data_IF_289209560335
#
_entry.id   IF_289209560335
#
_cell.length_a   1.000
_cell.length_b   1.000
_cell.length_c   1.000
_cell.angle_alpha   90.00
_cell.angle_beta   90.00
_cell.angle_gamma   90.00
#
_symmetry.space_group_name_H-M   'P 1'
#
loop_
_entity.id
_entity.type
_entity.pdbx_description
1 polymer ?
#
# COMPACT_ATOMS: atom_id res chain seq x y z
N UNK A 1 16.78 12.64 -9.87
CA UNK A 1 18.16 11.81 -10.22
C UNK A 1 17.95 10.89 -9.97
N UNK A 2 18.63 10.40 -8.66
CA UNK A 2 19.06 8.97 -7.95
C UNK A 2 17.70 7.84 -8.18
N UNK A 3 16.30 8.99 -8.01
CA UNK A 3 15.45 7.93 -7.63
C UNK A 3 15.10 7.34 -9.20
N UNK A 4 15.07 7.82 -10.10
CA UNK A 4 14.95 8.01 -12.51
C UNK A 4 16.05 6.92 -12.29
N UNK A 5 17.63 7.32 -11.43
CA UNK A 5 18.36 5.78 -11.96
C UNK A 5 18.22 4.33 -11.47
N UNK A 6 17.44 5.11 -10.09
CA UNK A 6 17.10 3.14 -9.54
C UNK A 6 15.84 2.66 -10.08
N UNK A 7 14.92 3.79 -10.43
CA UNK A 7 14.03 2.92 -10.89
C UNK A 7 14.15 2.77 -12.61
N UNK A 8 15.21 3.12 -13.40
CA UNK A 8 15.73 2.57 -14.33
C UNK A 8 16.41 0.85 -14.05
N UNK A 9 17.37 1.34 -13.34
CA UNK A 9 18.22 -0.12 -12.86
C UNK A 9 17.00 -1.37 -12.55
N UNK A 10 15.94 -0.98 -11.42
CA UNK A 10 14.89 -1.81 -11.26
C UNK A 10 14.11 -2.54 -12.71
N UNK A 11 13.75 -1.80 -13.46
CA UNK A 11 12.93 -1.92 -14.84
C UNK A 11 13.95 -3.01 -15.50
N UNK A 12 15.23 -2.48 -15.48
CA UNK A 12 16.21 -3.33 -16.66
C UNK A 12 16.26 -4.75 -16.04
N UNK A 13 16.73 -4.56 -14.85
CA UNK A 13 17.25 -6.08 -13.90
C UNK A 13 15.89 -6.83 -14.14
N UNK A 14 15.03 -6.21 -14.53
CA UNK A 14 13.13 -7.10 -14.10
C UNK A 14 13.16 -7.82 -15.33
N UNK A 15 13.03 -6.33 -16.83
CA UNK A 15 13.41 -6.98 -17.79
C UNK A 15 14.13 -8.10 -17.91
N UNK A 16 15.60 -8.14 -17.97
CA UNK A 16 16.61 -9.02 -17.86
C UNK A 16 16.18 -10.57 -17.45
N UNK A 17 15.65 -10.69 -15.97
CA UNK A 17 15.29 -11.49 -15.31
C UNK A 17 14.02 -12.82 -15.73
N UNK A 18 12.85 -11.55 -16.30
CA UNK A 18 11.37 -11.94 -16.68
C UNK A 18 10.89 -11.76 -18.03
N UNK A 19 11.97 -11.35 -18.57
CA UNK A 19 11.35 -11.23 -19.95
C UNK A 19 10.28 -10.24 -20.12
N UNK A 20 9.74 -9.45 -18.99
CA UNK A 20 8.85 -8.43 -18.92
C UNK A 20 9.38 -7.18 -18.28
N UNK A 21 8.84 -5.95 -18.71
CA UNK A 21 9.34 -4.44 -18.06
C UNK A 21 8.65 -4.17 -16.81
N UNK A 22 7.23 -4.84 -16.47
CA UNK A 22 6.35 -5.04 -15.11
C UNK A 22 5.76 -6.28 -15.22
N UNK A 23 6.60 -7.31 -14.29
CA UNK A 23 5.17 -8.50 -14.20
C UNK A 23 4.73 -8.42 -13.28
N UNK A 24 3.23 -9.13 -12.44
CA UNK A 24 3.22 -9.92 -13.92
C UNK A 24 1.72 -9.20 -15.38
N UNK A 25 2.54 -8.21 -15.28
CA UNK A 25 1.60 -7.56 -16.25
C UNK A 25 2.11 -7.62 -18.10
N UNK A 26 0.89 -9.09 -18.44
CA UNK A 26 1.05 -9.82 -19.70
C UNK A 26 1.57 -8.48 -20.72
N UNK A 27 0.97 -7.74 -21.33
CA UNK A 27 1.23 -6.71 -21.92
C UNK A 27 2.37 -5.79 -21.72
N UNK A 28 3.06 -6.18 -20.89
CA UNK A 28 4.47 -5.28 -20.65
C UNK A 28 5.73 -6.70 -21.36
N UNK A 29 5.37 -7.92 -21.61
CA UNK A 29 6.21 -8.91 -21.56
C UNK A 29 6.54 -9.20 -22.70
N UNK A 30 7.86 -9.92 -23.85
CA UNK A 30 8.71 -9.99 -24.33
C UNK A 30 8.75 -11.38 -24.57
N UNK A 31 8.07 -12.73 -23.87
CA UNK A 31 8.29 -13.95 -24.20
C UNK A 31 8.27 -14.52 -25.46
N UNK A 32 7.58 -13.99 -26.23
CA UNK A 32 7.70 -14.85 -27.63
C UNK A 32 8.85 -14.38 -28.45
N UNK A 33 9.21 -13.24 -28.17
CA UNK A 33 10.76 -12.58 -28.69
C UNK A 33 11.48 -12.98 -28.61
N UNK A 34 12.13 -13.48 -26.59
CA UNK A 34 13.31 -13.69 -26.27
C UNK A 34 12.89 -14.97 -25.44
N UNK A 35 13.90 -16.05 -26.26
CA UNK A 35 14.70 -17.60 -26.37
C UNK A 35 14.50 -17.50 -24.27
N UNK A 36 14.91 -16.81 -23.68
CA UNK A 36 14.80 -17.34 -22.30
C UNK A 36 13.81 -16.28 -21.16
N UNK A 37 12.87 -15.92 -21.94
CA UNK A 37 11.98 -15.32 -21.65
C UNK A 37 10.42 -16.46 -21.39
N UNK A 38 9.94 -16.60 -20.08
CA UNK A 38 8.45 -17.34 -20.33
C UNK A 38 7.72 -16.67 -21.39
N UNK A 39 7.01 -17.69 -21.68
CA UNK A 39 5.53 -17.09 -22.72
C UNK A 39 4.67 -16.07 -21.73
N UNK A 40 3.89 -14.82 -22.79
CA UNK A 40 2.89 -14.27 -22.35
C UNK A 40 1.39 -14.97 -21.17
N UNK A 41 1.46 -16.67 -21.97
CA UNK A 41 0.34 -17.25 -21.65
C UNK A 41 0.78 -17.46 -19.79
N UNK A 42 1.98 -17.74 -19.47
CA UNK A 42 2.68 -18.11 -18.08
C UNK A 42 2.18 -16.71 -17.91
N UNK A 43 2.57 -15.51 -17.73
CA UNK A 43 2.42 -14.77 -17.42
C UNK A 43 0.65 -14.02 -16.80
N UNK A 44 -0.15 -14.22 -17.64
CA UNK A 44 -1.67 -14.51 -17.61
C UNK A 44 -2.48 -14.68 -16.40
N UNK A 45 -1.50 -16.27 -16.59
CA UNK A 45 -2.34 -17.45 -15.25
C UNK A 45 -1.20 -17.37 -13.90
N UNK A 46 0.17 -16.67 -14.20
CA UNK A 46 0.08 -16.20 -12.54
C UNK A 46 -0.02 -14.92 -12.50
N UNK A 47 -0.59 -13.76 -13.14
CA UNK A 47 -1.72 -12.47 -12.97
C UNK A 47 -2.66 -12.94 -12.21
N UNK A 48 -3.38 -13.90 -12.84
CA UNK A 48 -4.55 -15.14 -12.63
C UNK A 48 -4.44 -15.58 -10.89
N UNK A 49 -3.62 -16.09 -10.83
CA UNK A 49 -3.67 -16.80 -9.95
C UNK A 49 -3.42 -15.75 -8.49
N UNK A 50 -2.98 -14.79 -8.73
CA UNK A 50 -2.37 -14.21 -7.96
C UNK A 50 -3.48 -12.73 -7.76
N UNK A 51 -4.79 -12.74 -8.59
CA UNK A 51 -5.48 -12.27 -8.11
C UNK A 51 -6.50 -13.15 -7.31
N UNK A 52 -6.55 -14.60 -7.82
CA UNK A 52 -7.19 -15.20 -6.66
C UNK A 52 -6.63 -15.47 -5.57
N UNK A 53 -5.66 -15.69 -5.40
CA UNK A 53 -5.21 -15.76 -4.05
C UNK A 53 -5.59 -14.26 -3.16
N UNK A 54 -5.02 -13.63 -3.60
CA UNK A 54 -5.35 -12.22 -3.13
C UNK A 54 -6.73 -11.69 -2.42
N UNK A 55 -7.59 -12.14 -3.49
CA UNK A 55 -9.61 -12.10 -3.45
C UNK A 55 -9.42 -13.46 -2.25
N UNK A 56 -8.80 -14.40 -2.17
CA UNK A 56 -9.38 -15.54 -1.13
C UNK A 56 -8.83 -15.29 0.09
N UNK A 57 -8.55 -14.06 0.64
CA UNK A 57 -7.66 -13.86 1.70
C UNK A 57 -6.08 -13.71 2.17
N UNK A 58 -5.73 -14.61 1.05
CA UNK A 58 -4.13 -14.68 0.78
C UNK A 58 -4.09 -15.31 1.64
N UNK A 59 -4.70 -16.54 1.90
CA UNK A 59 -4.08 -17.77 2.83
C UNK A 59 -3.96 -18.71 1.90
N UNK A 60 -2.82 -19.94 2.60
CA UNK A 60 -2.67 -21.08 2.17
C UNK A 60 -3.67 -22.42 1.45
N UNK A 61 -4.23 -22.36 2.40
CA UNK A 61 -5.61 -23.72 2.10
C UNK A 61 -6.47 -23.08 1.21
N UNK A 62 -7.14 -22.16 0.93
CA UNK A 62 -8.29 -21.43 0.12
C UNK A 62 -7.83 -21.89 -1.20
N UNK A 63 -8.55 -22.88 -1.44
CA UNK A 63 -9.57 -23.68 -2.77
C UNK A 63 -11.08 -23.29 -3.13
N UNK A 64 -11.23 -22.86 -4.46
CA UNK A 64 -12.20 -22.84 -4.99
C UNK A 64 -12.89 -23.41 -6.14
N UNK A 65 -13.97 -24.33 -6.30
CA UNK A 65 -13.87 -24.91 -7.16
C UNK A 65 -14.54 -24.46 -8.77
N UNK A 66 -14.65 -23.05 -9.26
CA UNK A 66 -14.60 -22.12 -10.21
C UNK A 66 -13.83 -21.17 -9.55
N UNK A 67 -12.28 -21.18 -9.68
CA UNK A 67 -11.92 -19.59 -9.45
C UNK A 67 -12.20 -18.61 -10.02
N UNK A 68 -12.61 -18.72 -11.68
CA UNK A 68 -12.92 -17.95 -12.48
C UNK A 68 -13.98 -17.09 -12.15
N UNK A 69 -15.43 -17.51 -11.76
CA UNK A 69 -16.44 -17.55 -11.34
C UNK A 69 -16.51 -16.51 -10.29
N UNK A 70 -15.43 -16.75 -9.21
CA UNK A 70 -15.24 -16.63 -7.79
C UNK A 70 -15.29 -15.49 -8.05
N UNK A 71 -13.46 -14.62 -8.79
CA UNK A 71 -13.59 -13.67 -8.56
C UNK A 71 -14.18 -12.30 -9.27
N UNK A 72 -15.14 -12.80 -10.29
CA UNK A 72 -16.07 -11.69 -11.24
C UNK A 72 -17.03 -11.19 -9.90
N UNK A 73 -17.00 -10.14 -10.81
CA UNK A 73 -17.89 -9.18 -9.93
C UNK A 73 -17.21 -8.81 -8.41
N UNK A 74 -18.41 -9.08 -7.52
CA UNK A 74 -17.87 -8.86 -6.23
C UNK A 74 -18.28 -10.12 -4.87
N UNK A 75 -17.91 -11.35 -5.84
CA UNK A 75 -18.71 -12.90 -5.59
C UNK A 75 -18.02 -12.96 -4.29
N UNK A 76 -16.20 -12.92 -4.36
CA UNK A 76 -15.38 -12.91 -3.24
C UNK A 76 -15.50 -11.93 -1.97
N UNK A 77 -16.12 -10.81 -1.80
CA UNK A 77 -15.79 -9.76 -0.63
C UNK A 77 -16.61 -10.38 0.37
N UNK A 78 -17.45 -11.41 0.50
CA UNK A 78 -18.36 -11.67 1.67
C UNK A 78 -17.21 -12.38 2.31
N UNK A 79 -16.44 -13.47 1.52
CA UNK A 79 -15.49 -14.53 1.79
C UNK A 79 -13.90 -13.53 2.43
N UNK A 80 -13.60 -12.56 1.37
CA UNK A 80 -12.79 -11.56 1.73
C UNK A 80 -12.42 -11.16 3.55
N UNK A 81 -14.21 -10.43 3.55
CA UNK A 81 -14.49 -9.83 4.79
C UNK A 81 -14.45 -10.88 5.86
N UNK A 82 -15.23 -12.17 5.95
CA UNK A 82 -14.17 -13.03 6.73
C UNK A 82 -13.07 -13.40 7.01
N UNK A 83 -12.16 -13.68 6.15
CA UNK A 83 -10.99 -14.36 6.38
C UNK A 83 -9.78 -13.44 6.30
N UNK A 84 -10.14 -12.41 5.58
CA UNK A 84 -8.51 -11.13 5.57
C UNK A 84 -8.80 -10.04 6.40
N UNK A 85 -10.02 -9.75 6.21
CA UNK A 85 -10.82 -8.36 6.44
C UNK A 85 -10.96 -7.90 8.19
N UNK A 86 -11.31 -9.42 8.58
CA UNK A 86 -11.66 -9.10 10.25
C UNK A 86 -10.66 -9.84 10.82
N UNK A 87 -10.07 -10.12 10.33
CA UNK A 87 -8.17 -10.67 10.81
C UNK A 87 -7.25 -9.73 10.33
N UNK A 88 -6.03 -10.07 9.53
CA UNK A 88 -4.86 -9.12 8.99
C UNK A 88 -5.36 -8.17 9.21
N UNK A 89 -6.57 -7.13 8.21
CA UNK A 89 -7.04 -5.90 8.15
C UNK A 89 -7.21 -5.57 9.18
N UNK A 90 -7.55 -5.80 9.98
CA UNK A 90 -8.42 -4.67 10.90
C UNK A 90 -7.34 -4.87 12.28
N UNK A 91 -6.56 -5.87 12.15
CA UNK A 91 -4.98 -5.97 13.15
C UNK A 91 -4.27 -4.76 12.78
N UNK A 92 -4.25 -4.10 11.12
CA UNK A 92 -3.44 -3.06 11.28
C UNK A 92 -4.39 -2.02 10.68
N UNK A 93 -5.70 -1.68 10.47
CA UNK A 93 -6.32 -0.50 10.92
C UNK A 93 -6.49 -0.21 12.62
N UNK A 94 -6.01 -1.21 13.59
CA UNK A 94 -6.00 -0.61 15.03
C UNK A 94 -4.86 -0.07 15.34
N UNK A 95 -3.67 -0.75 14.73
CA UNK A 95 -1.88 -0.23 14.83
C UNK A 95 -1.88 0.78 14.00
N UNK A 96 -2.88 1.24 13.26
CA UNK A 96 -2.81 2.75 11.97
C UNK A 96 -3.82 4.28 13.49
N UNK A 97 -4.53 3.15 13.22
CA UNK A 97 -5.32 3.94 14.59
C UNK A 97 -4.46 4.59 15.57
N UNK A 98 -3.89 3.80 16.56
CA UNK A 98 -3.06 4.06 17.66
C UNK A 98 -1.78 4.67 17.32
N UNK A 99 -1.22 4.75 16.27
CA UNK A 99 -0.47 5.49 15.64
C UNK A 99 -0.93 6.95 15.52
N UNK A 100 -2.30 7.12 14.77
CA UNK A 100 -2.88 8.41 14.95
C UNK A 100 -3.27 9.39 16.04
N UNK A 101 -3.50 8.22 16.98
CA UNK A 101 -3.65 8.84 18.73
C UNK A 101 -2.41 9.40 18.96
N UNK A 102 -1.37 8.72 18.78
CA UNK A 102 -0.55 8.92 19.32
C UNK A 102 0.57 10.52 18.64
N UNK A 103 0.15 10.82 17.48
CA UNK A 103 0.14 12.01 16.80
C UNK A 103 -0.58 12.94 17.53
N UNK A 104 -1.79 12.70 17.34
CA UNK A 104 -2.62 13.59 18.23
C UNK A 104 -2.44 13.78 19.63
N UNK A 105 -1.83 13.33 20.16
CA UNK A 105 -1.11 13.54 21.76
C UNK A 105 -0.22 14.55 21.31
N UNK A 106 0.84 13.75 20.31
CA UNK A 106 1.85 14.75 20.52
C UNK A 106 1.93 16.12 20.49
N UNK A 107 0.41 16.35 19.70
CA UNK A 107 0.20 17.98 18.85
C UNK A 107 -0.39 18.45 19.69
N UNK A 108 -0.69 17.81 21.06
CA UNK A 108 -1.67 18.42 21.90
C UNK A 108 -1.41 19.84 22.53
N UNK A 109 -0.19 20.08 22.79
CA UNK A 109 0.92 21.04 23.32
C UNK A 109 1.19 21.87 22.37
N UNK A 110 1.12 22.02 20.80
CA UNK A 110 1.53 22.68 19.88
C UNK A 110 0.80 23.69 19.36
N UNK A 111 0.75 24.92 19.54
CA UNK A 111 0.28 26.36 19.23
C UNK A 111 -0.82 26.29 17.55
N UNK A 112 -1.53 26.44 17.03
CA UNK A 112 -2.49 26.61 15.98
C UNK A 112 -2.78 27.97 15.74
N UNK A 113 -2.27 28.46 14.20
CA UNK A 113 -2.96 29.27 13.81
C UNK A 113 -4.94 29.24 13.71
N UNK A 114 -5.04 30.28 14.06
CA UNK A 114 -6.59 30.60 13.85
C UNK A 114 -6.72 30.97 12.64
N UNK A 115 -6.17 30.86 11.08
CA UNK A 115 -6.88 30.59 9.65
C UNK A 115 -7.24 29.58 9.34
N UNK A 116 -8.27 29.73 8.80
CA UNK A 116 -8.80 28.74 7.83
C UNK A 116 -8.24 27.88 7.22
N UNK A 117 -8.41 26.55 7.32
CA UNK A 117 -7.62 25.92 6.25
C UNK A 117 -8.38 25.66 5.09
N UNK A 118 -7.23 25.86 4.13
CA UNK A 118 -7.61 25.89 2.50
C UNK A 118 -6.73 25.04 2.27
N UNK A 119 -7.37 24.34 1.91
CA UNK A 119 -7.05 22.87 1.03
C UNK A 119 -6.39 22.92 -0.26
N UNK A 120 -5.15 23.15 -0.71
CA UNK A 120 -4.44 23.12 -2.06
C UNK A 120 -4.95 22.13 -3.15
N UNK A 121 -5.16 22.86 -4.35
CA UNK A 121 -5.37 21.69 -5.23
C UNK A 121 -4.63 20.95 -5.43
N UNK A 122 -3.59 20.53 -5.14
CA UNK A 122 -2.39 19.73 -5.31
C UNK A 122 -2.69 18.88 -4.22
N UNK A 123 -2.75 18.98 -2.88
CA UNK A 123 -2.88 17.95 -1.98
C UNK A 123 -4.57 17.01 -2.53
N UNK A 124 -5.61 17.77 -3.11
CA UNK A 124 -7.06 17.18 -3.44
C UNK A 124 -6.40 16.47 -4.73
N UNK A 125 -5.84 16.53 -5.95
CA UNK A 125 -5.14 15.83 -6.81
C UNK A 125 -4.28 14.48 -6.29
N UNK A 126 -3.39 14.82 -5.35
CA UNK A 126 -2.72 13.85 -5.09
C UNK A 126 -3.43 12.96 -4.34
N UNK A 127 -4.41 13.18 -3.19
CA UNK A 127 -5.70 12.47 -2.83
C UNK A 127 -6.35 11.89 -3.69
N UNK A 128 -6.43 11.95 -4.83
CA UNK A 128 -7.61 11.78 -5.68
C UNK A 128 -6.74 10.53 -6.38
N UNK A 129 -5.78 10.87 -6.79
CA UNK A 129 -4.49 9.46 -7.25
C UNK A 129 -4.49 8.54 -6.04
N UNK A 130 -4.17 8.95 -5.13
CA UNK A 130 -4.10 7.74 -3.89
C UNK A 130 -5.34 7.25 -3.64
N UNK A 131 -6.69 7.89 -3.70
CA UNK A 131 -7.97 7.17 -3.60
C UNK A 131 -7.74 5.92 -4.94
N UNK A 132 -7.78 6.53 -6.46
CA UNK A 132 -7.31 5.82 -7.43
C UNK A 132 -7.19 4.57 -7.33
N UNK A 133 -5.60 4.64 -6.64
CA UNK A 133 -4.52 3.55 -6.27
C UNK A 133 -5.22 2.43 -5.22
N UNK A 134 -6.18 3.01 -4.42
CA UNK A 134 -6.63 2.22 -3.63
C UNK A 134 -7.96 1.73 -4.11
N UNK A 135 -8.37 2.03 -5.01
CA UNK A 135 -9.47 1.17 -5.96
C UNK A 135 -9.12 0.12 -6.90
N UNK A 136 -8.09 0.47 -7.44
CA UNK A 136 -7.33 -0.70 -8.04
C UNK A 136 -6.67 -2.12 -7.55
N UNK A 137 -6.17 -1.55 -6.28
CA UNK A 137 -5.50 -2.32 -5.38
C UNK A 137 -7.06 -3.19 -5.23
N UNK A 138 -8.14 -2.96 -4.50
CA UNK A 138 -9.05 -2.94 -3.97
C UNK A 138 -9.44 -4.24 -4.88
N UNK A 139 -9.88 -3.86 -5.75
CA UNK A 139 -10.39 -4.81 -6.97
C UNK A 139 -9.90 -6.06 -7.51
N UNK A 140 -8.40 -5.08 -7.32
CA UNK A 140 -7.52 -6.58 -8.46
C UNK A 140 -6.50 -6.87 -7.11
N UNK A 141 -5.56 -6.44 -6.33
CA UNK A 141 -5.18 -7.85 -5.37
C UNK A 141 -5.21 -6.92 -3.81
N UNK A 142 -6.83 -7.12 -3.28
CA UNK A 142 -7.11 -6.67 -2.14
C UNK A 142 -6.34 -7.11 -1.06
N UNK A 143 -4.44 -7.05 -0.85
CA UNK A 143 -4.01 -7.74 0.26
C UNK A 143 -2.71 -6.57 0.60
N UNK A 144 -2.69 -6.28 2.24
CA UNK A 144 -2.06 -5.13 2.42
C UNK A 144 -0.59 -5.61 1.96
N UNK A 145 0.06 -6.41 1.29
CA UNK A 145 1.06 -6.77 1.11
C UNK A 145 1.55 -5.59 -0.35
N UNK A 146 0.37 -5.80 -1.36
CA UNK A 146 0.17 -5.27 -2.43
C UNK A 146 0.03 -3.63 -2.68
N UNK A 147 -0.94 -3.12 -1.58
CA UNK A 147 -1.69 -1.80 -1.51
C UNK A 147 -1.87 -1.59 -0.18
N UNK A 148 -0.99 -1.79 0.79
CA UNK A 148 -1.66 -1.18 2.64
C UNK A 148 -0.83 -0.05 2.42
N UNK A 149 -0.38 0.56 1.38
CA UNK A 149 0.62 1.76 1.77
C UNK A 149 -0.73 2.63 1.38
N UNK A 150 -1.44 2.22 0.46
CA UNK A 150 -2.73 3.31 -0.14
C UNK A 150 -3.45 3.41 1.46
N UNK A 151 -3.82 2.91 2.06
CA UNK A 151 -4.53 2.88 3.41
C UNK A 151 -4.06 4.03 4.09
N UNK A 152 -2.43 4.05 4.53
CA UNK A 152 -1.35 4.58 5.17
C UNK A 152 -1.99 6.32 4.67
N UNK A 153 -1.59 6.32 3.34
CA UNK A 153 -1.47 7.54 2.98
C UNK A 153 -3.24 7.98 2.97
N UNK A 154 -4.27 7.77 2.86
CA UNK A 154 -5.53 7.78 3.03
C UNK A 154 -5.86 8.46 4.37
N UNK A 155 -5.23 7.51 5.41
CA UNK A 155 -5.76 7.92 6.73
C UNK A 155 -5.06 8.93 7.54
N UNK A 156 -3.69 8.65 7.44
CA UNK A 156 -2.80 9.73 8.07
C UNK A 156 -2.29 11.24 7.16
N UNK A 157 -2.33 10.99 5.37
CA UNK A 157 -1.66 12.27 4.98
C UNK A 157 -2.14 13.19 5.38
N UNK A 158 -3.35 13.50 4.41
CA UNK A 158 -4.76 14.61 4.86
C UNK A 158 -4.66 15.53 6.78
N UNK A 159 -4.82 14.09 7.82
CA UNK A 159 -4.33 14.75 8.68
C UNK A 159 -3.11 15.70 9.00
N UNK A 160 -1.89 14.50 8.79
CA UNK A 160 -1.04 15.53 8.95
C UNK A 160 -0.41 16.59 7.90
N UNK A 161 -1.00 16.36 6.81
CA UNK A 161 -0.54 17.95 5.87
C UNK A 161 -1.67 19.00 6.65
N UNK A 162 -3.25 18.57 7.28
CA UNK A 162 -3.36 19.65 7.79
C UNK A 162 -3.10 20.16 9.21
N UNK A 163 -2.40 19.49 10.45
CA UNK A 163 -1.81 19.62 11.32
C UNK A 163 -0.42 20.63 10.73
N UNK A 164 0.06 20.17 9.79
CA UNK A 164 1.41 21.03 9.59
C UNK A 164 1.20 22.25 8.90
N UNK A 165 -0.22 22.85 8.31
CA UNK A 165 -0.27 23.70 7.81
C UNK A 165 -0.74 24.92 9.09
N UNK A 166 -1.24 24.29 9.82
CA UNK A 166 -1.62 25.07 11.43
C UNK A 166 -0.33 25.46 12.06
N UNK A 167 0.70 24.65 12.01
CA UNK A 167 1.67 24.87 13.29
C UNK A 167 2.66 25.99 12.70
N UNK A 168 2.43 27.12 13.53
CA UNK A 168 3.08 28.47 14.29
C UNK A 168 4.64 28.41 13.90
N UNK A 169 5.44 27.04 14.68
CA UNK A 169 6.72 27.00 14.52
C UNK A 169 7.22 25.50 13.70
N UNK A 170 6.99 25.78 12.82
CA UNK A 170 7.65 24.58 11.93
C UNK A 170 9.10 23.65 12.14
N UNK A 171 10.27 24.60 13.20
CA UNK A 171 11.57 24.16 13.01
C UNK A 171 11.41 23.57 13.98
N UNK A 172 10.43 23.63 15.51
CA UNK A 172 10.39 22.74 16.62
C UNK A 172 9.57 21.90 16.34
N UNK A 173 8.35 21.69 15.08
CA UNK A 173 7.99 20.48 14.91
C UNK A 173 8.81 19.92 14.02
N UNK A 174 9.54 19.92 13.08
CA UNK A 174 10.87 19.02 12.27
C UNK A 174 11.76 18.06 13.17
N UNK A 175 11.88 19.16 14.57
CA UNK A 175 12.62 18.57 15.47
C UNK A 175 12.19 17.19 16.22
N UNK A 176 10.94 17.50 16.47
CA UNK A 176 9.81 16.63 17.18
C UNK A 176 10.17 15.58 16.09
N UNK A 177 9.28 15.88 14.60
CA UNK A 177 8.73 14.97 14.16
C UNK A 177 10.11 13.30 13.62
N UNK A 178 11.41 14.26 13.83
CA UNK A 178 12.40 12.99 13.96
C UNK A 178 12.49 12.18 15.01
N UNK A 179 12.17 12.33 16.22
CA UNK A 179 11.83 11.62 17.28
C UNK A 179 10.77 10.90 17.03
N UNK A 180 9.95 11.22 17.07
CA UNK A 180 8.44 10.45 16.29
C UNK A 180 8.69 9.27 15.29
N UNK A 181 9.35 9.51 14.09
CA UNK A 181 9.90 8.71 13.39
C UNK A 181 10.90 7.65 13.82
N UNK A 182 11.41 7.79 14.55
CA UNK A 182 12.84 7.04 15.45
C UNK A 182 11.50 5.99 16.27
N UNK A 183 10.91 5.94 16.62
CA UNK A 183 9.65 6.01 17.63
C UNK A 183 8.87 4.71 16.67
N UNK A 184 7.95 5.38 16.25
CA UNK A 184 7.92 4.51 15.01
C UNK A 184 8.39 2.71 14.51
N UNK A 185 9.81 3.32 14.08
CA UNK A 185 10.36 2.75 13.38
C UNK A 185 11.33 1.41 14.72
N UNK A 186 11.47 1.98 15.84
CA UNK A 186 11.50 1.18 16.83
C UNK A 186 10.39 0.31 17.04
N UNK A 187 8.88 0.52 17.24
CA UNK A 187 8.14 -0.31 17.56
C UNK A 187 8.02 -1.03 16.42
N UNK A 188 8.00 -0.63 15.19
CA UNK A 188 7.93 -1.69 13.90
C UNK A 188 9.02 -2.56 13.88
N UNK A 189 10.03 -2.17 14.29
CA UNK A 189 11.27 -3.62 14.56
C UNK A 189 10.64 -4.42 15.78
N UNK A 190 10.06 -4.26 16.97
CA UNK A 190 9.74 -4.60 17.88
C UNK A 190 8.50 -5.86 17.09
N UNK A 191 7.40 -5.16 16.71
CA UNK A 191 6.85 -5.82 16.51
C UNK A 191 6.94 -7.39 15.31
N UNK A 192 8.46 -6.82 14.23
CA UNK A 192 8.60 -7.65 13.54
C UNK A 192 10.04 -8.90 14.10
N UNK A 193 10.36 -8.61 15.31
CA UNK A 193 11.27 -9.45 15.81
C UNK A 193 10.51 -10.75 16.04
N UNK A 194 9.46 -10.49 16.55
CA UNK A 194 8.47 -11.75 16.91
C UNK A 194 8.08 -12.47 15.69
N UNK A 195 8.33 -12.19 15.11
CA UNK A 195 7.73 -12.79 13.76
C UNK A 195 8.86 -13.66 12.95
N UNK A 196 10.12 -13.52 13.85
CA UNK A 196 11.00 -14.19 13.11
C UNK A 196 11.59 -15.87 13.75
N UNK A 197 10.97 -15.90 14.92
CA UNK A 197 10.98 -17.27 15.65
C UNK A 197 9.07 -18.05 15.54
#
# INVERSE_FOLDING_TARGET
>A
FILFISLSIYFVHHFISTGCVISPLSITCFGENLYWADDSKTYEDISLWLEQWAKAGAGPDFRVEDPLKYIQNFNWVSHWIEKYFLGKFLEQLELLLAVFFIILLFFKNFKFKKEALILDKRIILFYLIILAIFFIWFTKTPTLRYGGYSIVFLTLSIPIALIYQKLKNKDFFEKKLKYLIILIIVIFNLKNINRID
#
